data_IF_636656041483
#
_entry.id   IF_636656041483
#
_cell.length_a   1.000
_cell.length_b   1.000
_cell.length_c   1.000
_cell.angle_alpha   90.00
_cell.angle_beta   90.00
_cell.angle_gamma   90.00
#
_symmetry.space_group_name_H-M   'P 1'
#
loop_
_entity.id
_entity.type
_entity.pdbx_description
1 polymer ?
#
# COMPACT_ATOMS: atom_id res chain seq x y z
N UNK A 1 9.17 -6.33 -4.84
CA UNK A 1 8.78 -4.73 -5.81
C UNK A 1 8.93 -4.74 -7.59
N UNK A 2 8.03 -4.41 -7.80
CA UNK A 2 8.07 -4.91 -9.47
C UNK A 2 6.73 -3.56 -10.30
N UNK A 3 7.50 -3.46 -11.38
CA UNK A 3 6.50 -2.38 -12.36
C UNK A 3 5.67 -2.82 -12.37
N UNK A 4 4.12 -2.63 -12.22
CA UNK A 4 3.01 -2.61 -13.26
C UNK A 4 2.78 -1.52 -14.19
N UNK A 5 2.36 -2.09 -15.49
CA UNK A 5 2.39 -1.54 -16.75
C UNK A 5 0.94 -1.33 -16.61
N UNK A 6 0.21 -0.11 -17.16
CA UNK A 6 -1.06 -0.56 -17.66
C UNK A 6 -1.59 -0.91 -18.75
N UNK A 7 -2.47 -1.67 -18.76
CA UNK A 7 -3.34 -2.35 -19.74
C UNK A 7 -2.58 -3.70 -19.96
N UNK A 8 -1.64 -4.06 -19.33
CA UNK A 8 -0.27 -5.41 -19.66
C UNK A 8 -1.70 -6.87 -18.95
N UNK A 9 -1.74 -7.68 -19.48
CA UNK A 9 -2.34 -8.97 -18.94
C UNK A 9 -1.88 -9.60 -17.62
N UNK A 10 -0.41 -9.58 -18.07
CA UNK A 10 0.27 -9.78 -16.11
C UNK A 10 0.00 -8.99 -15.58
N UNK A 11 -0.18 -7.44 -15.54
CA UNK A 11 -0.74 -7.04 -14.51
C UNK A 11 -2.09 -7.21 -14.35
N UNK A 12 -3.43 -7.30 -14.88
CA UNK A 12 -5.09 -7.75 -14.76
C UNK A 12 -4.71 -8.81 -14.30
N UNK A 13 -3.95 -10.10 -14.52
CA UNK A 13 -3.98 -12.06 -14.10
C UNK A 13 -3.06 -11.66 -12.21
N UNK A 14 -1.94 -10.70 -12.47
CA UNK A 14 -1.57 -10.68 -10.99
C UNK A 14 -2.79 -9.88 -10.07
N UNK A 15 -3.08 -8.82 -10.56
CA UNK A 15 -4.12 -8.56 -8.94
C UNK A 15 -5.44 -9.10 -8.70
N UNK A 16 -5.86 -9.76 -10.00
CA UNK A 16 -6.77 -10.74 -9.85
C UNK A 16 -6.67 -11.71 -8.84
N UNK A 17 -5.61 -12.70 -9.21
CA UNK A 17 -5.13 -13.77 -7.96
C UNK A 17 -4.47 -12.80 -6.74
N UNK A 18 -3.97 -12.08 -6.86
CA UNK A 18 -3.68 -11.10 -5.51
C UNK A 18 -4.83 -10.83 -4.66
N UNK A 19 -5.71 -10.20 -5.00
CA UNK A 19 -7.03 -9.59 -4.30
C UNK A 19 -7.55 -10.13 -3.62
N UNK A 20 -8.01 -9.95 -2.48
CA UNK A 20 -8.83 -11.09 -0.79
C UNK A 20 -7.74 -11.99 -0.20
N UNK A 21 -6.39 -11.88 -1.44
CA UNK A 21 -5.60 -13.04 -0.11
C UNK A 21 -4.33 -12.43 0.67
N UNK A 22 -4.33 -11.25 0.92
CA UNK A 22 -3.48 -10.30 1.21
C UNK A 22 -1.67 -10.49 0.89
N UNK A 23 -1.68 -10.25 -0.79
CA UNK A 23 -0.13 -10.44 -1.35
C UNK A 23 0.34 -9.60 -0.60
N UNK A 24 -0.03 -8.57 -1.02
CA UNK A 24 0.63 -6.82 -0.99
C UNK A 24 -0.05 -5.63 -1.03
N UNK A 25 0.69 -4.47 -1.27
CA UNK A 25 0.25 -3.23 -1.27
C UNK A 25 0.86 -3.28 -3.24
N UNK A 26 -0.19 -1.57 -3.42
CA UNK A 26 0.44 -1.16 -4.40
C UNK A 26 0.76 0.04 -4.25
N UNK A 27 2.06 0.69 -4.90
CA UNK A 27 2.13 2.17 -4.52
C UNK A 27 2.23 2.57 -5.72
N UNK A 28 2.04 3.83 -5.86
CA UNK A 28 1.53 4.95 -6.88
C UNK A 28 2.83 5.96 -6.57
N UNK A 29 3.54 6.11 -7.32
CA UNK A 29 4.47 7.40 -7.79
C UNK A 29 4.60 7.71 -8.69
N UNK A 30 5.35 9.15 -8.85
CA UNK A 30 5.10 10.19 -10.21
C UNK A 30 5.99 9.47 -11.27
N UNK A 31 5.61 9.54 -12.05
CA UNK A 31 6.18 9.12 -13.54
C UNK A 31 8.11 9.29 -13.89
N UNK A 32 8.63 10.61 -12.80
CA UNK A 32 9.87 11.31 -12.99
C UNK A 32 10.98 10.95 -11.20
N UNK A 33 9.98 9.34 -11.10
CA UNK A 33 10.88 8.95 -9.64
C UNK A 33 11.05 7.42 -10.22
N UNK A 34 11.61 6.87 -10.07
CA UNK A 34 12.77 5.70 -10.35
C UNK A 34 12.37 4.71 -9.40
N UNK A 35 11.95 3.44 -10.05
CA UNK A 35 11.58 2.26 -8.88
C UNK A 35 12.72 1.73 -8.18
N UNK A 36 14.04 2.16 -8.65
CA UNK A 36 15.09 2.18 -7.33
C UNK A 36 14.96 2.95 -6.23
N UNK A 37 14.57 4.36 -6.16
CA UNK A 37 13.99 5.42 -5.57
C UNK A 37 12.89 4.91 -4.20
N UNK A 38 11.58 4.57 -4.95
CA UNK A 38 10.74 3.85 -4.62
C UNK A 38 11.31 2.69 -3.49
N UNK A 39 11.87 1.74 -4.12
CA UNK A 39 12.66 0.55 -3.14
C UNK A 39 13.50 0.75 -2.21
N UNK A 40 14.29 2.07 -2.40
CA UNK A 40 15.09 2.75 -1.08
C UNK A 40 14.46 3.27 -0.18
N UNK A 41 13.37 4.07 -0.51
CA UNK A 41 12.23 4.30 0.60
C UNK A 41 11.52 3.30 1.48
N UNK A 42 11.21 2.12 0.84
CA UNK A 42 10.71 1.09 1.60
C UNK A 42 11.65 0.20 1.91
N UNK A 43 13.04 0.01 1.61
CA UNK A 43 13.91 -0.87 2.63
C UNK A 43 13.96 0.28 3.81
N UNK A 44 14.09 1.47 3.57
CA UNK A 44 14.24 2.12 4.49
C UNK A 44 12.87 2.40 5.81
N UNK A 45 12.02 2.14 5.64
CA UNK A 45 10.76 1.38 6.70
C UNK A 45 10.56 -0.07 7.16
N UNK A 46 11.40 -1.01 6.98
CA UNK A 46 11.44 -1.97 6.98
C UNK A 46 11.32 -2.72 8.50
N UNK A 47 12.22 -1.36 9.37
CA UNK A 47 11.90 -1.70 10.45
C UNK A 47 11.47 -0.37 11.32
N UNK A 48 10.70 -0.77 12.77
CA UNK A 48 9.73 0.54 13.46
C UNK A 48 10.89 -0.14 14.62
N UNK A 49 10.56 0.85 15.74
CA UNK A 49 11.22 0.77 17.13
C UNK A 49 9.66 0.32 17.74
N UNK A 50 9.59 0.03 18.80
CA UNK A 50 8.70 -0.41 19.82
C UNK A 50 8.82 0.86 21.31
N UNK A 51 7.88 0.86 22.07
CA UNK A 51 8.25 1.80 23.13
C UNK A 51 9.33 1.12 23.90
N UNK A 52 10.21 0.33 23.83
CA UNK A 52 11.34 -0.03 24.45
C UNK A 52 12.40 0.05 23.80
N UNK A 53 11.91 1.16 22.58
CA UNK A 53 13.70 0.51 21.83
C UNK A 53 13.87 -0.59 21.07
N UNK A 54 12.91 -1.71 20.83
CA UNK A 54 13.22 -2.44 20.62
C UNK A 54 13.22 -2.87 18.96
N UNK A 55 14.06 -2.94 18.04
CA UNK A 55 13.85 -3.37 16.58
C UNK A 55 12.95 -4.14 16.04
N UNK A 56 11.90 -4.25 15.56
CA UNK A 56 11.10 -4.47 15.28
C UNK A 56 10.86 -4.90 13.66
N UNK A 57 10.66 -6.04 12.91
CA UNK A 57 10.09 -5.86 10.93
C UNK A 57 9.07 -5.72 11.53
N UNK A 58 8.82 -4.39 10.39
CA UNK A 58 7.51 -3.60 9.97
C UNK A 58 7.05 -4.73 8.54
N UNK A 59 5.88 -5.32 8.68
CA UNK A 59 5.43 -6.00 7.92
C UNK A 59 4.83 -5.07 6.85
N UNK A 60 5.28 -3.94 6.43
CA UNK A 60 4.68 -2.44 5.72
C UNK A 60 4.16 -2.89 4.39
N UNK A 61 4.21 -4.22 3.16
CA UNK A 61 3.78 -4.79 2.36
C UNK A 61 2.36 -5.62 2.72
N UNK A 62 1.96 -6.40 4.27
CA UNK A 62 1.05 -6.54 4.31
C UNK A 62 -0.18 -5.15 4.60
N UNK A 63 -1.66 -5.40 3.51
CA UNK A 63 -2.18 -4.75 3.51
C UNK A 63 -3.08 -5.08 5.14
N UNK A 64 -2.71 -6.08 5.60
CA UNK A 64 -3.63 -6.03 6.92
C UNK A 64 -3.08 -5.15 8.36
N UNK A 65 -1.79 -4.91 7.87
CA UNK A 65 -0.91 -4.09 9.04
C UNK A 65 -0.64 -2.98 8.44
N UNK A 66 -0.65 -2.39 6.96
CA UNK A 66 -0.48 -0.96 6.45
C UNK A 66 -1.78 -0.41 6.66
N UNK A 67 -3.31 -0.82 6.66
CA UNK A 67 -4.93 -0.28 7.01
C UNK A 67 -4.66 0.50 8.55
N UNK A 68 -3.69 -0.83 9.62
CA UNK A 68 -3.97 0.16 10.97
C UNK A 68 -2.89 0.85 10.80
N UNK A 69 -1.61 0.45 10.83
CA UNK A 69 -0.80 1.91 10.91
C UNK A 69 -0.28 2.91 10.31
N UNK A 70 -0.87 2.76 9.12
CA UNK A 70 -1.09 4.53 8.42
C UNK A 70 -1.87 5.53 9.43
N UNK A 71 -2.63 5.18 9.71
CA UNK A 71 -3.91 5.83 10.31
C UNK A 71 -3.27 6.58 11.91
N UNK A 72 -2.52 5.46 12.76
CA UNK A 72 -1.73 5.85 13.89
C UNK A 72 -0.55 6.36 13.69
N UNK A 73 -0.09 6.83 12.34
CA UNK A 73 1.57 7.61 12.35
C UNK A 73 0.71 9.25 12.50
N UNK A 74 2.39 9.73 13.22
CA UNK A 74 2.28 10.68 13.26
C UNK A 74 2.47 11.64 11.73
N UNK A 75 2.40 13.05 11.49
CA UNK A 75 2.79 13.77 10.31
C UNK A 75 3.83 13.57 9.96
N UNK A 76 5.49 13.56 10.97
CA UNK A 76 6.87 13.20 10.64
C UNK A 76 6.88 11.69 10.00
N UNK A 77 6.68 10.79 10.82
CA UNK A 77 6.14 9.22 10.19
C UNK A 77 5.57 9.28 8.74
N UNK A 78 4.83 10.02 8.62
CA UNK A 78 4.05 9.47 7.66
C UNK A 78 5.18 10.34 6.30
N UNK A 79 5.19 11.28 6.36
CA UNK A 79 6.73 11.63 5.22
C UNK A 79 7.55 10.95 5.06
N UNK A 80 8.15 10.03 6.14
CA UNK A 80 9.05 8.84 6.43
C UNK A 80 8.82 7.74 5.17
N UNK A 81 7.36 7.43 5.39
CA UNK A 81 6.90 6.41 5.33
C UNK A 81 6.66 6.27 3.62
N UNK A 82 5.91 7.89 3.33
CA UNK A 82 5.68 7.92 1.96
C UNK A 82 6.42 8.16 1.07
N UNK A 83 7.70 9.04 1.61
CA UNK A 83 8.58 9.73 0.66
C UNK A 83 8.22 9.93 -0.32
N UNK A 84 8.79 9.25 -1.65
CA UNK A 84 8.34 9.87 -3.24
C UNK A 84 7.18 9.20 -3.50
N UNK A 85 6.72 8.49 -2.80
CA UNK A 85 5.40 7.66 -3.41
C UNK A 85 4.21 8.57 -2.91
N UNK A 86 2.87 8.65 -3.65
CA UNK A 86 2.29 9.45 -3.52
C UNK A 86 1.18 9.40 -2.89
N UNK A 87 0.65 7.68 -3.13
CA UNK A 87 -0.24 6.71 -2.95
C UNK A 87 0.15 5.48 -2.68
N UNK A 88 -0.42 4.77 -1.62
CA UNK A 88 -0.90 3.00 -0.88
C UNK A 88 -1.87 2.73 -1.35
N UNK A 89 -1.97 1.94 -2.04
CA UNK A 89 -3.25 1.19 -2.80
C UNK A 89 -3.66 0.05 -2.07
N UNK A 90 -4.07 -1.01 -0.97
CA UNK A 90 -4.39 -2.30 -0.64
C UNK A 90 -5.78 -2.54 -0.59
N UNK A 91 -5.89 -3.94 -0.71
CA UNK A 91 -7.82 -4.17 -0.40
C UNK A 91 -8.55 -4.28 1.17
N UNK A 92 -9.73 -3.60 1.15
CA UNK A 92 -10.19 -3.22 2.19
C UNK A 92 -10.33 -4.61 3.41
N UNK A 93 -10.68 -4.43 4.21
CA UNK A 93 -10.86 -5.20 5.37
C UNK A 93 -11.50 -6.38 5.32
N UNK A 94 -12.62 -6.36 4.37
CA UNK A 94 -13.68 -7.67 3.67
C UNK A 94 -12.90 -8.03 2.19
N UNK A 95 -12.02 -7.35 1.58
CA UNK A 95 -12.19 -7.50 0.02
C UNK A 95 -12.71 -7.05 -1.43
N UNK A 96 -13.60 -6.21 -0.52
CA UNK A 96 -14.88 -6.08 -1.64
C UNK A 96 -14.45 -4.73 -1.88
N UNK A 97 -13.82 -3.80 -1.52
CA UNK A 97 -13.07 -2.51 -2.29
C UNK A 97 -11.72 -2.17 -2.14
N UNK A 98 -11.37 -1.17 -2.33
CA UNK A 98 -9.85 -0.33 -1.92
C UNK A 98 -9.47 0.73 -1.03
N UNK A 99 -8.34 0.59 -0.29
CA UNK A 99 -8.24 1.66 0.36
C UNK A 99 -6.84 2.38 -0.02
N UNK A 100 -7.40 3.54 -1.15
CA UNK A 100 -6.03 4.14 -1.29
C UNK A 100 -5.67 5.06 -0.04
N UNK A 101 -4.73 5.05 0.26
CA UNK A 101 -3.96 6.27 0.99
C UNK A 101 -2.99 7.09 0.88
N UNK A 102 -3.24 8.61 0.81
CA UNK A 102 -2.45 9.39 0.01
C UNK A 102 -2.14 10.65 0.92
N UNK A 103 -1.04 11.30 1.09
CA UNK A 103 -0.25 12.15 1.71
C UNK A 103 -0.38 13.22 1.29
N UNK A 104 -1.26 14.38 1.71
CA UNK A 104 -1.26 15.85 1.24
C UNK A 104 0.05 16.69 1.73
N UNK A 105 1.00 16.88 0.82
CA UNK A 105 1.55 18.51 1.85
C UNK A 105 1.55 19.76 1.35
N UNK A 106 1.66 20.68 1.88
CA UNK A 106 3.18 20.40 2.98
C UNK A 106 2.40 19.89 4.52
N UNK A 107 0.91 20.09 4.53
CA UNK A 107 0.59 19.82 5.75
C UNK A 107 0.60 18.59 6.70
N UNK A 108 1.28 17.57 5.58
CA UNK A 108 1.15 15.77 6.13
C UNK A 108 -0.14 15.53 6.71
N UNK A 109 -0.92 16.00 5.74
CA UNK A 109 -2.74 14.92 6.59
C UNK A 109 -2.58 13.72 5.66
N UNK A 110 -3.19 12.45 5.68
CA UNK A 110 -3.22 11.40 5.46
C UNK A 110 -4.62 11.31 5.03
N UNK A 111 -4.82 11.18 3.96
CA UNK A 111 -6.15 11.02 3.37
C UNK A 111 -6.58 9.42 3.01
N UNK A 112 -7.61 8.85 3.28
CA UNK A 112 -8.24 7.54 3.19
C UNK A 112 -9.21 7.89 2.24
N UNK A 113 -9.13 7.83 0.70
CA UNK A 113 -10.22 7.31 0.01
C UNK A 113 -10.47 5.88 -0.25
N UNK A 114 -11.86 4.86 -0.07
CA UNK A 114 -12.12 3.96 -0.73
C UNK A 114 -13.40 3.63 -1.39
N UNK A 115 -12.87 2.73 -2.77
CA UNK A 115 -13.45 2.69 -3.93
C UNK A 115 -13.98 0.99 -3.41
N UNK A 116 -15.17 0.63 -3.66
CA UNK A 116 -16.08 -0.38 -4.18
C UNK A 116 -15.48 -1.05 -5.74
N UNK A 117 -15.21 -2.38 -5.63
CA UNK A 117 -14.56 -3.11 -7.11
C UNK A 117 -15.82 -3.99 -7.30
N UNK A 118 -16.85 -3.63 -7.81
CA UNK A 118 -17.74 -4.64 -8.13
C UNK A 118 -17.15 -5.04 -9.38
N UNK A 119 -16.99 -6.74 -8.99
CA UNK A 119 -16.05 -7.69 -10.24
C UNK A 119 -14.96 -7.63 -10.22
N UNK A 120 -13.87 -7.35 -9.45
CA UNK A 120 -12.16 -7.49 -9.09
C UNK A 120 -12.14 -8.43 -7.66
N UNK A 121 -12.00 -9.81 -8.08
CA UNK A 121 -11.78 -10.41 -7.01
C UNK A 121 -12.55 -11.61 -6.97
N UNK A 122 -12.76 -12.93 -6.74
CA UNK A 122 -12.69 -14.31 -6.67
C UNK A 122 -14.29 -14.26 -7.07
N UNK A 123 -14.48 -14.54 -8.19
CA UNK A 123 -16.15 -15.24 -8.55
C UNK A 123 -16.66 -15.85 -7.57
N UNK A 124 -17.58 -15.57 -7.23
CA UNK A 124 -18.62 -16.38 -6.37
C UNK A 124 -18.56 -17.35 -6.99
N UNK A 125 -17.80 -18.63 -6.57
CA UNK A 125 -18.19 -19.96 -6.67
C UNK A 125 -19.70 -20.53 -6.27
N UNK A 126 -20.49 -19.67 -6.97
CA UNK A 126 -21.54 -20.98 -5.93
C UNK A 126 -21.80 -22.01 -6.41
N UNK A 127 -21.00 -22.85 -5.54
CA UNK A 127 -21.43 -24.68 -5.34
C UNK A 127 -22.66 -24.75 -5.21
#
# INVERSE_FOLDING_TARGET
>A
MMRLEEGSDFTRELVRQAWGNSWGIFAIAPHNISLIRVRRNCKGVVFVHDESERKLLFRYYDPRVMRVYLPSCLPDELDMIFGPVSAYVMESEDGSGTNCFSLQRPELVLRLETLSIEGYGKEQVVE
#
